data_IF_482401715364
#
_entry.id   IF_482401715364
#
_cell.length_a   1.000
_cell.length_b   1.000
_cell.length_c   1.000
_cell.angle_alpha   90.00
_cell.angle_beta   90.00
_cell.angle_gamma   90.00
#
_symmetry.space_group_name_H-M   'P 1'
#
loop_
_entity.id
_entity.type
_entity.pdbx_description
1 polymer ?
#
# COMPACT_ATOMS: atom_id res chain seq x y z
N UNK A 1 10.87 -7.50 -7.52
CA UNK A 1 9.95 -7.36 -8.38
C UNK A 1 10.42 -8.32 -10.00
N UNK A 2 9.40 -8.17 -10.84
CA UNK A 2 9.80 -8.79 -12.04
C UNK A 2 8.98 -7.79 -13.04
N UNK A 3 9.31 -8.23 -14.31
CA UNK A 3 8.66 -7.51 -15.37
C UNK A 3 7.33 -8.02 -15.38
N UNK A 4 6.63 -7.15 -15.90
CA UNK A 4 5.19 -7.52 -15.66
C UNK A 4 4.29 -8.35 -17.11
N UNK A 5 5.10 -8.62 -18.16
CA UNK A 5 4.88 -9.85 -19.19
C UNK A 5 3.92 -8.50 -19.74
N UNK A 6 2.52 -9.37 -20.68
CA UNK A 6 1.56 -8.44 -21.10
C UNK A 6 0.37 -7.80 -20.17
N UNK A 7 1.21 -7.75 -19.27
CA UNK A 7 -0.13 -6.39 -17.95
C UNK A 7 0.12 -5.03 -18.51
N UNK A 8 -0.50 -3.93 -18.38
CA UNK A 8 -0.55 -2.78 -18.98
C UNK A 8 1.19 -2.09 -17.91
N UNK A 9 0.89 -2.81 -16.69
CA UNK A 9 2.27 -2.32 -15.46
C UNK A 9 3.24 -2.28 -16.79
N UNK A 10 4.34 -1.69 -15.34
CA UNK A 10 5.45 -2.05 -16.24
C UNK A 10 6.81 -3.22 -15.30
N UNK A 11 6.09 -2.86 -13.58
CA UNK A 11 6.58 -4.09 -13.10
C UNK A 11 5.39 -4.55 -11.96
N UNK A 12 5.67 -5.56 -11.59
CA UNK A 12 5.31 -6.23 -10.53
C UNK A 12 6.04 -6.25 -9.23
N UNK A 13 5.79 -5.62 -8.25
CA UNK A 13 6.56 -5.78 -7.14
C UNK A 13 6.00 -6.77 -6.08
N UNK A 14 6.38 -7.21 -5.38
CA UNK A 14 6.27 -9.19 -4.66
C UNK A 14 6.62 -8.53 -2.96
N UNK A 15 5.53 -8.15 -2.08
CA UNK A 15 5.45 -7.51 -1.17
C UNK A 15 4.95 -8.95 -0.19
N UNK A 16 5.31 -9.21 0.59
CA UNK A 16 4.60 -10.57 1.57
C UNK A 16 4.59 -9.04 3.05
N UNK A 17 3.02 -9.46 3.28
CA UNK A 17 2.55 -8.96 4.23
C UNK A 17 2.23 -9.98 5.45
N UNK A 18 1.92 -9.39 6.69
CA UNK A 18 1.41 -10.00 7.96
C UNK A 18 0.30 -11.49 8.27
N UNK A 19 0.53 -11.99 8.66
CA UNK A 19 -0.53 -13.26 8.66
C UNK A 19 -1.21 -12.09 10.10
N UNK A 20 -2.15 -12.16 10.38
CA UNK A 20 -3.08 -11.78 12.10
C UNK A 20 -2.13 -13.38 13.28
N UNK A 21 -2.09 -12.59 13.82
CA UNK A 21 -1.77 -13.63 15.04
C UNK A 21 0.25 -14.16 14.95
N UNK A 22 0.71 -13.78 14.09
CA UNK A 22 2.02 -13.86 14.02
C UNK A 22 2.83 -12.94 14.78
N UNK A 23 2.60 -12.19 15.12
CA UNK A 23 3.12 -11.37 16.05
C UNK A 23 4.15 -9.23 15.25
N UNK A 24 3.61 -8.85 16.07
CA UNK A 24 4.15 -7.06 15.19
C UNK A 24 3.60 -6.66 13.54
N UNK A 25 2.28 -7.31 13.91
CA UNK A 25 2.35 -7.24 12.73
C UNK A 25 1.50 -5.65 11.82
N UNK A 26 1.42 -4.72 12.61
CA UNK A 26 1.92 -3.05 12.41
C UNK A 26 2.69 -2.90 11.47
N UNK A 27 3.61 -3.17 12.14
CA UNK A 27 5.10 -2.96 11.83
C UNK A 27 5.86 -3.70 10.48
N UNK A 28 4.80 -4.81 10.32
CA UNK A 28 5.43 -5.22 9.73
C UNK A 28 4.70 -5.46 8.37
N UNK A 29 3.39 -4.78 8.28
CA UNK A 29 2.90 -3.90 7.42
C UNK A 29 2.84 -2.95 6.76
N UNK A 30 3.26 -2.09 7.78
CA UNK A 30 4.08 -1.01 7.40
C UNK A 30 5.34 -1.34 6.54
N UNK A 31 6.18 -1.51 7.30
CA UNK A 31 7.41 -2.57 6.11
C UNK A 31 7.13 -2.63 4.93
N UNK A 32 6.11 -3.29 4.64
CA UNK A 32 5.70 -4.30 3.24
C UNK A 32 5.54 -3.16 2.45
N UNK A 33 4.53 -1.88 2.89
CA UNK A 33 4.34 -1.06 2.28
C UNK A 33 5.50 -0.08 1.81
N UNK A 34 5.89 0.69 3.02
CA UNK A 34 7.25 1.23 2.65
C UNK A 34 8.53 0.73 1.68
N UNK A 35 8.88 -0.20 2.05
CA UNK A 35 9.58 -0.92 1.01
C UNK A 35 9.11 -1.45 -0.84
N UNK A 36 8.12 -1.39 -0.80
CA UNK A 36 7.34 -1.60 -1.98
C UNK A 36 7.19 0.23 -2.47
N UNK A 37 7.34 1.02 -1.85
CA UNK A 37 7.04 2.26 -2.36
C UNK A 37 8.26 3.02 -2.45
N UNK A 38 9.52 2.57 -1.46
CA UNK A 38 10.83 3.10 -2.05
C UNK A 38 11.32 2.36 -3.28
N UNK A 39 10.84 1.25 -3.64
CA UNK A 39 11.44 0.02 -4.83
C UNK A 39 10.59 0.69 -5.96
N UNK A 40 9.51 1.38 -5.64
CA UNK A 40 8.43 2.04 -7.00
C UNK A 40 9.89 2.95 -7.35
N UNK A 41 10.01 3.81 -6.10
CA UNK A 41 10.70 5.28 -6.54
C UNK A 41 12.05 4.65 -7.07
N UNK A 42 12.83 4.20 -6.57
CA UNK A 42 14.14 3.32 -7.34
C UNK A 42 14.18 3.29 -8.04
N UNK A 43 13.19 2.51 -9.05
CA UNK A 43 12.90 2.39 -10.49
C UNK A 43 12.19 3.31 -11.74
N UNK A 44 12.17 4.46 -10.78
CA UNK A 44 11.86 5.92 -11.45
C UNK A 44 10.26 5.35 -12.02
N UNK A 45 9.24 4.99 -11.54
CA UNK A 45 7.99 5.05 -11.22
C UNK A 45 7.29 6.10 -11.05
N UNK A 46 6.69 6.55 -11.97
CA UNK A 46 5.70 7.47 -11.35
C UNK A 46 4.21 7.02 -10.41
N UNK A 47 4.10 5.83 -10.76
CA UNK A 47 2.67 5.51 -10.08
C UNK A 47 2.80 4.09 -9.79
N UNK A 48 2.05 3.74 -8.62
CA UNK A 48 2.28 2.27 -7.92
C UNK A 48 0.44 1.90 -7.73
N UNK A 49 -0.24 0.93 -8.04
CA UNK A 49 -1.53 0.11 -7.57
C UNK A 49 -1.16 -0.74 -6.08
N UNK A 50 -1.46 -0.65 -5.56
CA UNK A 50 -1.44 -1.61 -3.95
C UNK A 50 -2.95 -2.17 -3.86
N UNK A 51 -3.33 -3.49 -3.43
CA UNK A 51 -4.17 -4.03 -3.17
C UNK A 51 -4.16 -3.73 -1.53
N UNK A 52 -5.19 -4.04 -0.73
CA UNK A 52 -5.16 -4.03 0.72
C UNK A 52 -4.58 -5.23 1.12
N UNK A 53 -3.41 -5.19 1.39
CA UNK A 53 -1.94 -6.14 1.68
C UNK A 53 -2.60 -6.48 2.61
N UNK A 54 -2.77 -8.15 3.19
CA UNK A 54 -3.39 -9.10 4.29
C UNK A 54 -4.30 -8.40 4.73
N UNK A 55 -5.67 -7.79 4.70
CA UNK A 55 -6.65 -7.67 4.92
C UNK A 55 -7.91 -8.43 4.12
N UNK A 56 -7.41 -9.90 3.10
CA UNK A 56 -7.96 -10.98 2.52
C UNK A 56 -7.43 -11.95 3.66
N UNK A 57 -7.42 -13.50 3.21
CA UNK A 57 -7.14 -14.88 3.84
C UNK A 57 -5.96 -14.47 5.06
N UNK A 58 -5.35 -13.50 5.00
CA UNK A 58 -4.61 -13.18 6.13
C UNK A 58 -4.95 -12.36 7.10
N UNK A 59 -6.62 -12.46 7.41
CA UNK A 59 -7.20 -11.54 8.41
C UNK A 59 -6.57 -10.63 9.09
N UNK A 60 -5.86 -9.58 8.58
CA UNK A 60 -5.40 -8.45 9.46
C UNK A 60 -6.70 -7.37 8.90
N UNK A 61 -6.83 -7.14 10.53
CA UNK A 61 -7.94 -6.39 10.40
C UNK A 61 -8.25 -4.84 9.69
N UNK A 62 -9.36 -4.68 8.88
CA UNK A 62 -9.62 -3.71 7.54
C UNK A 62 -9.22 -2.22 7.92
N UNK A 63 -10.25 -1.81 9.09
CA UNK A 63 -9.94 -0.35 9.49
C UNK A 63 -8.24 -0.14 9.67
N UNK A 64 -7.82 -1.32 10.34
CA UNK A 64 -6.63 -1.02 10.77
C UNK A 64 -5.46 -1.07 9.58
N UNK A 65 -5.48 -2.10 8.55
CA UNK A 65 -4.96 -1.91 6.93
C UNK A 65 -5.29 -0.79 6.37
N UNK A 66 -6.60 -0.02 6.27
CA UNK A 66 -7.01 0.93 5.98
C UNK A 66 -5.77 2.05 6.29
N UNK A 67 -5.58 2.61 7.64
CA UNK A 67 -5.33 3.23 8.49
C UNK A 67 -3.53 3.27 8.09
N UNK A 68 -2.73 1.75 8.20
CA UNK A 68 -1.48 1.99 7.95
C UNK A 68 -1.74 2.17 6.59
N UNK A 69 -2.21 1.99 5.33
CA UNK A 69 -1.55 1.86 4.28
C UNK A 69 -1.78 3.56 3.53
N UNK A 70 -2.83 4.05 3.99
CA UNK A 70 -3.00 5.44 3.77
C UNK A 70 -1.89 6.44 4.28
N UNK A 71 -1.76 6.17 5.60
CA UNK A 71 -0.96 6.88 6.42
C UNK A 71 0.70 6.55 6.00
N UNK A 72 0.76 5.62 5.58
CA UNK A 72 2.52 5.29 5.43
C UNK A 72 2.53 5.75 3.93
N UNK A 73 1.68 5.38 3.18
CA UNK A 73 1.82 6.17 1.73
C UNK A 73 1.96 7.70 1.69
N UNK A 74 0.88 8.92 2.56
CA UNK A 74 1.12 10.12 2.55
C UNK A 74 2.02 10.32 3.12
N UNK A 75 2.90 9.81 4.70
CA UNK A 75 4.14 9.81 4.81
C UNK A 75 5.28 9.79 4.05
N UNK A 76 5.32 8.70 3.41
CA UNK A 76 6.21 8.65 1.97
C UNK A 76 5.78 10.01 1.23
N UNK A 77 4.87 10.39 0.15
CA UNK A 77 4.68 10.89 -0.51
C UNK A 77 5.34 12.90 0.49
N UNK A 78 4.96 12.63 1.47
CA UNK A 78 5.28 14.16 1.87
C UNK A 78 6.96 14.27 2.18
N UNK A 79 7.53 13.11 2.99
CA UNK A 79 8.67 12.66 3.42
C UNK A 79 9.86 13.03 2.05
N UNK A 80 9.54 12.09 0.95
CA UNK A 80 10.53 11.70 0.12
C UNK A 80 10.20 12.41 -1.03
N UNK A 81 11.18 13.62 -0.98
CA UNK A 81 10.75 14.64 -1.79
C UNK A 81 11.77 14.59 -2.88
N UNK A 82 12.16 13.68 -3.46
CA UNK A 82 13.18 13.37 -4.86
C UNK A 82 12.28 11.57 -5.34
N UNK A 83 11.44 11.74 -4.65
CA UNK A 83 10.34 10.41 -5.30
C UNK A 83 10.36 10.92 -6.37
N UNK A 84 10.25 9.99 -7.61
CA UNK A 84 9.84 9.77 -8.65
C UNK A 84 8.31 9.71 -8.86
N UNK A 85 7.79 8.73 -7.86
CA UNK A 85 6.32 8.35 -7.28
C UNK A 85 5.60 10.10 -7.40
N UNK A 86 4.40 9.82 -8.37
CA UNK A 86 3.69 10.50 -8.62
C UNK A 86 2.25 10.55 -7.87
N UNK A 87 1.33 9.03 -7.93
CA UNK A 87 0.34 8.58 -7.95
C UNK A 87 0.79 7.74 -6.88
N UNK A 88 -0.09 7.24 -6.05
CA UNK A 88 -0.23 5.96 -5.24
C UNK A 88 -2.12 5.55 -5.58
N UNK A 89 -2.45 4.43 -5.81
CA UNK A 89 -3.43 3.75 -5.99
C UNK A 89 -3.88 2.96 -5.47
N UNK A 90 -5.03 2.67 -4.03
CA UNK A 90 -5.93 1.55 -3.41
C UNK A 90 -6.37 0.65 -4.80
N UNK A 91 -6.31 -0.62 -5.04
CA UNK A 91 -7.65 -1.24 -5.69
C UNK A 91 -8.09 -1.77 -4.38
N UNK A 92 -8.83 -1.41 -4.78
CA UNK A 92 -10.38 -2.10 -3.33
C UNK A 92 -10.93 -2.73 -4.14
N UNK A 93 -11.92 -4.19 -3.88
CA UNK A 93 -12.69 -4.66 -4.62
C UNK A 93 -13.97 -4.78 -4.22
N UNK A 94 -13.73 -4.61 -2.46
CA UNK A 94 -15.22 -4.78 -1.67
C UNK A 94 -15.45 -3.44 -1.35
N UNK A 95 -16.72 -3.70 -0.90
CA UNK A 95 -17.58 -2.01 -0.16
C UNK A 95 -17.25 -1.97 1.28
N UNK A 96 -17.10 -3.24 1.90
CA UNK A 96 -16.20 -2.91 3.10
C UNK A 96 -15.18 -2.75 3.70
N UNK A 97 -14.62 -3.35 3.25
CA UNK A 97 -12.80 -2.44 2.72
C UNK A 97 -12.77 -1.14 2.26
N UNK A 98 -13.82 -1.08 1.07
CA UNK A 98 -13.48 0.36 0.93
C UNK A 98 -14.36 1.63 1.31
N UNK A 99 -15.11 1.29 2.58
CA UNK A 99 -15.37 2.04 3.76
C UNK A 99 -14.37 2.47 4.51
N UNK A 100 -13.37 1.47 4.34
CA UNK A 100 -11.98 1.88 5.62
C UNK A 100 -11.35 2.79 5.39
N UNK A 101 -11.04 2.55 3.49
CA UNK A 101 -10.16 3.33 2.95
C UNK A 101 -11.07 4.95 2.81
N UNK A 102 -12.29 4.91 2.31
CA UNK A 102 -12.89 6.36 2.07
C UNK A 102 -12.90 7.26 3.86
N UNK A 103 -12.96 6.37 4.81
CA UNK A 103 -12.79 7.25 5.95
C UNK A 103 -11.68 7.43 6.22
N UNK A 104 -10.67 6.84 5.92
CA UNK A 104 -9.09 7.35 6.06
C UNK A 104 -8.77 9.23 4.65
N UNK A 105 -9.21 8.60 3.75
CA UNK A 105 -9.42 9.92 3.42
C UNK A 105 -9.89 10.96 3.21
N UNK A 106 -10.70 11.12 4.21
CA UNK A 106 -12.28 11.76 4.45
C UNK A 106 -11.10 12.72 5.77
N UNK A 107 -10.50 11.78 6.88
CA UNK A 107 -9.46 12.14 7.77
C UNK A 107 -8.49 13.04 7.37
N UNK A 108 -8.01 13.07 6.35
CA UNK A 108 -7.10 13.77 6.09
C UNK A 108 -7.34 15.07 5.25
N UNK A 109 -8.62 15.55 4.94
CA UNK A 109 -9.35 16.61 4.63
C UNK A 109 -9.29 17.83 5.82
N UNK A 110 -9.73 16.90 7.07
CA UNK A 110 -10.42 17.41 8.06
C UNK A 110 -9.29 17.89 8.69
#
# INVERSE_FOLDING_TARGET
>A
FTSAGRLPAKFVIHAVGPRMGEGDEDNKLKNAVLNSLLLASQKGLQSISIPAISSGIFGFPKDRCAKILVGESLAFLLKQRDSSLQLIEFCIYDDLTLNYFKKEFENLLS
#
